data_IF_946838413711
#
_entry.id   IF_946838413711
#
_cell.length_a   1.000
_cell.length_b   1.000
_cell.length_c   1.000
_cell.angle_alpha   90.00
_cell.angle_beta   90.00
_cell.angle_gamma   90.00
#
_symmetry.space_group_name_H-M   'P 1'
#
loop_
_entity.id
_entity.type
_entity.pdbx_description
1 polymer ?
#
# COMPACT_ATOMS: atom_id res chain seq x y z
N UNK A 1 -5.28 12.43 -5.34
CA UNK A 1 -5.86 11.03 -5.16
C UNK A 1 -6.94 10.65 -4.36
N UNK A 2 -7.42 10.26 -4.50
CA UNK A 2 -9.02 10.02 -3.87
C UNK A 2 -8.81 9.44 -1.82
N UNK A 3 -7.93 8.63 -1.83
CA UNK A 3 -7.95 7.20 -1.00
C UNK A 3 -7.69 8.19 -0.05
N UNK A 4 -6.43 8.98 -0.18
CA UNK A 4 -5.70 9.43 0.85
C UNK A 4 -4.45 8.77 1.18
N UNK A 5 -4.46 7.50 0.71
CA UNK A 5 -3.11 6.37 0.54
C UNK A 5 -2.37 7.11 -0.57
N UNK A 6 -0.72 6.89 -0.17
CA UNK A 6 0.53 7.55 -0.75
C UNK A 6 0.59 6.29 -2.14
N UNK A 7 1.16 6.89 -3.59
CA UNK A 7 1.30 6.21 -4.51
C UNK A 7 3.29 6.28 -4.39
N UNK A 8 3.68 6.44 -3.33
CA UNK A 8 5.27 6.68 -3.34
C UNK A 8 5.68 5.29 -2.57
N UNK A 9 6.96 4.99 -2.59
CA UNK A 9 7.69 4.15 -1.53
C UNK A 9 7.09 2.97 -1.80
N UNK A 10 7.66 2.01 -0.57
CA UNK A 10 7.60 0.64 -0.24
C UNK A 10 6.00 0.37 0.12
N UNK A 11 5.14 0.94 0.06
CA UNK A 11 3.75 0.30 0.76
C UNK A 11 2.47 1.05 -0.81
N UNK A 12 3.48 1.54 -1.93
CA UNK A 12 2.21 2.11 -2.59
C UNK A 12 1.11 1.69 -2.90
N UNK A 13 0.84 0.33 -3.07
CA UNK A 13 -0.28 -0.51 -3.34
C UNK A 13 -1.33 -0.24 -2.35
N UNK A 14 -2.49 0.48 -2.89
CA UNK A 14 -3.41 0.49 -1.84
C UNK A 14 -4.20 -0.70 -1.79
N UNK A 15 -4.17 -2.03 -2.56
CA UNK A 15 -4.98 -2.93 -2.34
C UNK A 15 -4.17 -3.60 -1.53
N UNK A 16 -2.76 -3.55 -1.59
CA UNK A 16 -2.10 -4.80 -0.80
C UNK A 16 -1.83 -3.93 0.71
N UNK A 17 -1.96 -2.88 0.68
CA UNK A 17 -1.51 -1.22 2.07
C UNK A 17 -0.72 -1.98 2.98
N UNK A 18 -0.41 -2.14 4.13
CA UNK A 18 1.18 -2.55 4.94
C UNK A 18 1.52 -3.69 4.25
N UNK A 19 0.86 -4.77 3.55
CA UNK A 19 1.47 -6.10 3.07
C UNK A 19 1.42 -6.00 1.68
N UNK A 20 1.85 -4.47 1.28
CA UNK A 20 2.76 -4.66 -0.10
C UNK A 20 4.07 -5.42 -0.28
N UNK A 21 4.04 -6.19 -1.36
CA UNK A 21 5.59 -7.01 -1.45
C UNK A 21 6.38 -6.03 -2.55
N UNK A 22 7.53 -5.41 -1.73
CA UNK A 22 8.06 -4.42 -2.94
C UNK A 22 9.63 -5.23 -2.51
N UNK A 23 10.31 -4.58 -3.74
CA UNK A 23 11.74 -4.94 -3.92
C UNK A 23 12.17 -3.53 -4.25
N UNK A 24 13.40 -3.16 -3.92
CA UNK A 24 14.11 -2.42 -4.78
C UNK A 24 15.45 -2.45 -4.81
N UNK A 25 15.13 -2.23 -6.38
CA UNK A 25 15.96 -3.24 -7.63
C UNK A 25 17.70 -2.08 -7.39
N UNK A 26 18.56 -2.63 -7.05
CA UNK A 26 20.26 -2.12 -6.65
C UNK A 26 20.49 -1.43 -7.85
N UNK A 27 20.60 -1.98 -8.96
CA UNK A 27 21.34 -0.94 -10.10
C UNK A 27 20.48 0.21 -10.27
N UNK A 28 18.90 0.04 -10.37
CA UNK A 28 18.14 1.20 -10.76
C UNK A 28 17.55 1.87 -9.54
N UNK A 29 17.65 1.82 -8.43
CA UNK A 29 17.15 2.23 -6.97
C UNK A 29 15.90 2.66 -7.21
N UNK A 30 15.08 1.92 -8.44
CA UNK A 30 13.28 1.66 -8.33
C UNK A 30 13.01 1.11 -6.94
N UNK A 31 11.71 0.99 -6.72
CA UNK A 31 10.93 0.51 -6.54
C UNK A 31 9.87 -0.72 -7.55
N UNK A 32 10.15 -2.14 -7.25
CA UNK A 32 8.94 -2.80 -7.85
C UNK A 32 8.36 -3.74 -6.90
N UNK A 33 6.71 -3.27 -7.31
CA UNK A 33 6.07 -4.38 -6.64
C UNK A 33 5.81 -5.90 -7.20
N UNK A 34 5.64 -6.80 -6.27
CA UNK A 34 5.62 -8.00 -6.71
C UNK A 34 4.47 -8.62 -6.18
N UNK A 35 4.67 -10.06 -6.00
CA UNK A 35 4.12 -11.27 -5.03
C UNK A 35 1.85 -10.95 -5.79
N UNK A 36 2.21 -10.25 -7.08
CA UNK A 36 0.72 -10.44 -7.64
C UNK A 36 0.09 -11.80 -7.92
N UNK A 37 1.26 -12.70 -8.04
CA UNK A 37 0.49 -13.60 -7.77
C UNK A 37 -0.36 -14.44 -6.36
N UNK A 38 0.00 -13.87 -5.81
CA UNK A 38 -1.01 -14.22 -4.47
C UNK A 38 -2.59 -13.97 -4.47
N UNK A 39 -2.79 -13.59 -5.58
CA UNK A 39 -4.41 -13.18 -6.11
C UNK A 39 -4.97 -13.66 -7.15
N UNK A 40 -4.27 -15.10 -7.46
CA UNK A 40 -4.67 -16.20 -8.20
C UNK A 40 -4.98 -17.13 -7.83
N UNK A 41 -6.06 -18.29 -8.05
CA UNK A 41 -6.27 -19.34 -7.28
C UNK A 41 -5.51 -20.10 -6.60
N UNK A 42 -5.47 -20.95 -5.63
CA UNK A 42 -4.57 -21.47 -5.35
C UNK A 42 -3.73 -22.51 -5.55
N UNK A 43 -4.60 -23.35 -6.69
CA UNK A 43 -3.66 -24.66 -6.84
C UNK A 43 -4.06 -23.72 -8.72
N UNK A 44 -3.55 -22.17 -8.77
CA UNK A 44 -2.96 -22.26 -10.50
C UNK A 44 -1.70 -22.02 -10.46
N UNK A 45 -1.60 -22.55 -11.63
CA UNK A 45 0.17 -22.92 -12.20
C UNK A 45 1.47 -22.00 -11.75
N UNK A 46 0.76 -21.30 -12.35
CA UNK A 46 1.77 -19.47 -12.28
C UNK A 46 1.94 -19.24 -10.91
N UNK A 47 1.63 -19.80 -9.41
CA UNK A 47 2.22 -20.07 -8.21
C UNK A 47 3.17 -20.73 -7.88
N UNK A 48 3.25 -22.00 -8.80
CA UNK A 48 4.05 -22.87 -8.71
C UNK A 48 5.66 -22.69 -9.16
N UNK A 49 5.17 -22.02 -10.42
CA UNK A 49 6.38 -21.41 -11.32
C UNK A 49 7.22 -20.88 -11.07
N UNK A 50 8.46 -21.35 -10.13
CA UNK A 50 9.65 -20.16 -9.76
C UNK A 50 10.33 -19.86 -11.12
N UNK A 51 10.19 -20.50 -11.94
CA UNK A 51 11.70 -20.47 -12.47
C UNK A 51 10.98 -19.29 -14.36
N UNK A 52 9.80 -19.06 -14.32
CA UNK A 52 9.89 -17.94 -15.22
C UNK A 52 9.52 -16.50 -14.19
N UNK A 53 9.68 -16.57 -12.95
CA UNK A 53 9.14 -15.42 -12.28
C UNK A 53 10.02 -15.35 -11.17
N UNK A 54 9.95 -15.10 -9.88
CA UNK A 54 11.23 -14.20 -9.24
C UNK A 54 11.61 -15.69 -8.36
N UNK A 55 11.99 -16.46 -8.83
CA UNK A 55 12.76 -17.69 -8.06
C UNK A 55 12.05 -18.75 -7.18
N UNK A 56 10.97 -18.14 -6.72
CA UNK A 56 9.99 -18.55 -5.58
C UNK A 56 8.55 -19.05 -6.04
N UNK A 57 7.89 -19.78 -4.82
CA UNK A 57 6.45 -20.81 -5.01
C UNK A 57 5.71 -19.96 -4.31
N UNK A 58 4.97 -19.44 -4.85
CA UNK A 58 3.63 -17.95 -4.11
C UNK A 58 2.51 -18.79 -3.39
N UNK A 59 3.13 -19.46 -2.19
CA UNK A 59 1.84 -20.03 -0.77
C UNK A 59 0.83 -19.19 -0.14
N UNK A 60 1.51 -18.09 -0.34
CA UNK A 60 0.54 -16.86 -0.06
C UNK A 60 -0.72 -16.89 0.24
N UNK A 61 -1.83 -16.31 1.29
CA UNK A 61 -3.12 -16.01 0.41
C UNK A 61 -3.15 -14.20 0.16
N UNK A 62 -3.83 -14.10 -0.84
CA UNK A 62 -4.49 -12.47 -0.96
C UNK A 62 -3.99 -11.97 0.30
N UNK A 63 -3.72 -10.85 0.18
CA UNK A 63 -4.26 -9.69 1.19
C UNK A 63 -5.56 -9.74 1.64
N UNK A 64 -5.50 -9.50 2.82
CA UNK A 64 -6.80 -9.21 3.21
C UNK A 64 -7.40 -7.58 2.97
N UNK A 65 -8.67 -7.59 2.32
CA UNK A 65 -8.99 -6.43 2.20
C UNK A 65 -9.16 -5.69 3.26
N UNK A 66 -9.03 -4.59 3.71
CA UNK A 66 -9.27 -3.49 4.57
C UNK A 66 -10.99 -3.18 4.63
N UNK A 67 -11.47 -3.32 6.27
CA UNK A 67 -12.91 -3.05 5.99
C UNK A 67 -12.93 -1.58 6.44
N UNK A 68 -14.10 -0.99 6.32
CA UNK A 68 -14.15 0.65 5.99
C UNK A 68 -13.63 1.56 7.67
N UNK A 69 -14.51 0.47 8.82
CA UNK A 69 -13.93 0.72 10.21
C UNK A 69 -12.80 0.65 10.25
N UNK A 70 -11.67 -0.38 9.63
CA UNK A 70 -10.48 -0.27 10.08
C UNK A 70 -9.41 0.58 9.15
N UNK A 71 -9.98 1.15 8.52
CA UNK A 71 -9.15 2.55 7.58
C UNK A 71 -9.58 3.65 7.84
N UNK A 72 -10.75 3.76 8.57
CA UNK A 72 -10.99 5.02 9.91
C UNK A 72 -10.27 4.86 10.99
N UNK A 73 -9.89 3.87 11.51
CA UNK A 73 -9.40 3.70 12.53
C UNK A 73 -8.12 4.09 12.33
N UNK A 74 -6.97 3.67 10.86
CA UNK A 74 -5.50 4.07 10.69
C UNK A 74 -5.80 5.72 10.68
N UNK A 75 -6.57 6.54 10.47
CA UNK A 75 -6.94 7.49 9.97
C UNK A 75 -6.89 8.66 10.74
N UNK A 76 -7.99 8.45 11.58
CA UNK A 76 -8.49 9.90 12.46
C UNK A 76 -7.55 9.97 13.18
N UNK A 77 -6.15 9.69 13.12
CA UNK A 77 -5.22 11.28 13.72
C UNK A 77 -4.42 11.76 12.53
N UNK A 78 -5.37 11.75 11.32
CA UNK A 78 -5.33 12.75 10.39
C UNK A 78 -6.02 13.80 10.04
N UNK A 79 -7.07 13.87 10.80
CA UNK A 79 -8.09 14.79 10.65
C UNK A 79 -8.02 15.89 10.81
N UNK A 80 -8.35 16.73 10.39
CA UNK A 80 -8.22 18.22 9.71
C UNK A 80 -6.55 18.40 9.40
N UNK A 81 -5.56 17.66 8.86
CA UNK A 81 -4.49 18.02 8.89
C UNK A 81 -4.54 18.68 7.00
N UNK A 82 -4.28 19.61 6.42
CA UNK A 82 -4.25 20.46 5.66
C UNK A 82 -3.38 19.60 4.34
N UNK A 83 -4.08 19.32 3.41
CA UNK A 83 -3.22 19.00 2.14
C UNK A 83 -2.71 20.33 1.27
N UNK A 84 -2.22 21.18 1.99
CA UNK A 84 -0.90 21.82 0.24
C UNK A 84 -0.01 22.08 -0.33
N UNK A 85 -0.13 22.31 -1.63
CA UNK A 85 1.09 22.12 -2.15
C UNK A 85 1.99 22.97 -1.98
N UNK A 86 1.77 23.92 -0.80
CA UNK A 86 3.13 25.23 -0.32
C UNK A 86 3.49 24.06 0.73
N UNK A 87 4.95 23.99 0.61
CA UNK A 87 5.21 23.21 1.57
C UNK A 87 5.96 24.00 3.00
N UNK A 88 5.52 25.69 3.08
CA UNK A 88 4.89 26.12 4.00
C UNK A 88 3.75 25.95 5.07
N UNK A 89 2.77 25.24 4.58
CA UNK A 89 1.43 25.34 5.27
C UNK A 89 1.27 23.79 5.30
N UNK A 90 2.00 22.88 4.31
CA UNK A 90 1.84 21.54 4.56
C UNK A 90 2.16 20.44 5.73
N UNK A 91 1.30 20.58 6.17
CA UNK A 91 1.88 19.42 7.87
C UNK A 91 2.64 18.13 6.49
N UNK A 92 3.94 17.81 7.43
CA UNK A 92 4.31 16.38 6.67
C UNK A 92 4.39 15.46 7.58
N UNK A 93 3.52 14.36 6.96
CA UNK A 93 3.92 13.18 7.45
C UNK A 93 4.61 12.29 7.28
N UNK A 94 5.16 11.87 8.62
CA UNK A 94 5.89 10.69 8.82
C UNK A 94 5.63 9.60 8.36
N UNK A 95 5.98 8.61 7.07
CA UNK A 95 5.41 7.21 7.07
C UNK A 95 6.13 6.09 7.89
N UNK A 96 7.67 6.65 8.15
CA UNK A 96 8.37 5.91 8.78
C UNK A 96 7.80 5.71 10.10
N UNK A 97 7.02 6.78 11.00
CA UNK A 97 7.01 6.71 12.49
C UNK A 97 5.47 6.23 12.59
N UNK A 98 5.05 6.50 11.08
CA UNK A 98 3.17 5.62 11.65
C UNK A 98 3.20 4.43 10.80
N UNK A 99 4.51 3.40 10.20
CA UNK A 99 4.01 2.33 9.55
C UNK A 99 3.57 2.20 8.50
N UNK A 100 2.70 3.10 7.73
CA UNK A 100 1.86 3.08 6.93
C UNK A 100 2.02 4.00 6.08
N UNK A 101 1.02 4.31 4.61
CA UNK A 101 1.68 4.89 3.84
C UNK A 101 0.05 6.39 3.64
N UNK A 102 -0.58 6.40 4.42
CA UNK A 102 -1.38 7.58 4.88
C UNK A 102 -1.17 8.59 4.73
N UNK A 103 -1.90 9.66 4.02
CA UNK A 103 -1.13 10.82 4.03
C UNK A 103 -2.82 11.89 4.60
N UNK A 104 -3.65 11.50 4.65
CA UNK A 104 -5.05 12.29 5.02
C UNK A 104 -6.17 10.91 5.15
N UNK A 105 -6.94 12.00 6.02
CA UNK A 105 -7.97 11.13 5.96
C UNK A 105 -9.24 11.79 4.97
N UNK A 106 -9.84 10.63 4.30
CA UNK A 106 -10.36 10.74 3.08
C UNK A 106 -11.62 11.19 3.32
N UNK A 107 -12.19 12.06 2.69
CA UNK A 107 -14.02 12.69 2.64
C UNK A 107 -14.79 11.52 2.15
N UNK A 108 -14.09 10.73 1.61
CA UNK A 108 -14.90 9.73 0.72
C UNK A 108 -15.63 8.75 1.82
N UNK A 109 -14.87 9.10 3.40
CA UNK A 109 -15.16 7.58 4.23
C UNK A 109 -16.39 8.38 5.33
N UNK A 110 -16.45 9.50 4.90
CA UNK A 110 -17.75 9.87 5.44
C UNK A 110 -19.01 10.32 4.58
N UNK A 111 -19.18 9.84 3.72
CA UNK A 111 -20.22 9.77 2.48
C UNK A 111 -21.02 8.62 2.78
N UNK A 112 -22.36 8.73 2.80
CA UNK A 112 -23.52 7.56 3.37
C UNK A 112 -23.19 6.93 2.10
#
# INVERSE_FOLDING_TARGET
MLSGWSTKGKLACPNCNKNTHSLRLSHGCKQCYMGHRRFLPKKHRWRYDAASFDGTKELRLAPRFLMGSEIVSQVIDLEGKLLSKNTKVKEKVSHEKRGDNWNKKSIFLNLP
#
